data_IF_223011199946
#
_entry.id   IF_223011199946
#
_cell.length_a   1.000
_cell.length_b   1.000
_cell.length_c   1.000
_cell.angle_alpha   90.00
_cell.angle_beta   90.00
_cell.angle_gamma   90.00
#
_symmetry.space_group_name_H-M   'P 1'
#
loop_
_entity.id
_entity.type
_entity.pdbx_description
1 polymer ?
#
# COMPACT_ATOMS: atom_id res chain seq x y z
N UNK A 1 8.76 -8.64 -8.80
CA UNK A 1 8.52 -7.60 -7.93
C UNK A 1 9.74 -7.11 -6.81
N UNK A 2 10.46 -8.14 -6.65
CA UNK A 2 11.95 -7.34 -6.13
C UNK A 2 13.22 -7.41 -6.88
N UNK A 3 12.88 -7.10 -8.23
CA UNK A 3 14.18 -6.17 -9.20
C UNK A 3 14.80 -4.33 -8.17
N UNK A 4 16.37 -4.90 -8.00
CA UNK A 4 16.96 -3.65 -7.45
C UNK A 4 16.50 -3.75 -5.84
N UNK A 5 16.79 -4.52 -5.65
CA UNK A 5 16.20 -5.34 -3.95
C UNK A 5 17.50 -5.99 -3.67
N UNK A 6 18.39 -5.09 -2.45
CA UNK A 6 19.08 -6.44 -1.58
C UNK A 6 18.36 -6.49 -0.21
N UNK A 7 19.11 -7.54 0.20
CA UNK A 7 18.24 -8.15 1.29
C UNK A 7 19.16 -8.39 2.29
N UNK A 8 18.91 -8.26 3.61
CA UNK A 8 20.02 -8.27 4.99
C UNK A 8 18.82 -8.29 5.74
N UNK A 9 19.19 -9.85 6.86
CA UNK A 9 19.29 -10.54 7.74
C UNK A 9 19.45 -10.16 8.80
N UNK A 10 18.55 -8.91 9.63
CA UNK A 10 18.63 -8.90 11.48
C UNK A 10 17.73 -9.30 12.87
N UNK A 11 17.99 -9.53 13.47
CA UNK A 11 17.75 -9.67 14.36
C UNK A 11 17.19 -8.25 15.53
N UNK A 12 15.57 -8.05 15.72
CA UNK A 12 15.86 -6.89 16.26
C UNK A 12 15.50 -7.12 17.92
N UNK A 13 15.95 -8.57 18.46
CA UNK A 13 15.69 -8.98 19.39
C UNK A 13 17.14 -8.59 20.20
N UNK A 14 18.55 -8.37 19.28
CA UNK A 14 19.86 -8.02 19.56
C UNK A 14 19.91 -6.61 19.03
N UNK A 15 20.71 -5.66 20.51
CA UNK A 15 21.25 -4.58 20.23
C UNK A 15 21.76 -4.02 19.35
N UNK A 16 22.49 -4.77 18.71
CA UNK A 16 23.28 -4.91 17.88
C UNK A 16 22.93 -4.86 16.42
N UNK A 17 21.65 -5.45 16.30
CA UNK A 17 20.95 -5.25 14.91
C UNK A 17 20.28 -3.98 14.92
N UNK A 18 19.60 -3.46 15.93
CA UNK A 18 18.58 -1.98 16.17
C UNK A 18 19.77 -1.06 15.77
N UNK A 19 20.90 -1.48 15.89
CA UNK A 19 21.83 0.00 15.95
C UNK A 19 22.50 -0.31 14.35
N UNK A 20 22.50 -1.52 13.73
CA UNK A 20 22.85 -1.36 12.63
C UNK A 20 21.11 -0.70 11.52
N UNK A 21 19.99 -1.03 12.05
CA UNK A 21 18.99 -0.73 10.97
C UNK A 21 19.29 1.46 11.66
N UNK A 22 18.98 1.76 12.58
CA UNK A 22 19.84 3.02 13.07
C UNK A 22 20.52 4.10 12.18
N UNK A 23 21.88 3.08 11.66
CA UNK A 23 22.62 3.28 10.82
C UNK A 23 22.37 3.43 9.66
N UNK A 24 21.46 2.91 9.34
CA UNK A 24 20.86 2.42 7.69
C UNK A 24 19.48 3.76 7.55
N UNK A 25 18.85 3.62 8.77
CA UNK A 25 17.53 5.13 8.46
C UNK A 25 18.55 6.53 8.73
N UNK A 26 19.70 6.76 9.02
CA UNK A 26 20.60 7.91 9.07
C UNK A 26 21.08 8.18 7.89
N UNK A 27 20.57 7.19 7.07
CA UNK A 27 21.45 7.05 5.52
C UNK A 27 20.36 7.24 4.23
N UNK A 28 19.60 6.70 4.66
CA UNK A 28 18.00 6.76 4.09
C UNK A 28 17.40 7.58 3.68
N UNK A 29 17.00 7.76 2.50
CA UNK A 29 15.56 8.99 2.54
C UNK A 29 14.10 8.45 2.73
N UNK A 30 14.06 7.13 2.70
CA UNK A 30 13.12 6.91 3.01
C UNK A 30 12.64 5.57 3.79
N UNK A 31 11.79 5.35 4.69
CA UNK A 31 11.33 3.84 5.32
C UNK A 31 10.10 3.92 5.10
N UNK A 32 9.92 2.48 4.63
CA UNK A 32 8.43 1.82 4.88
C UNK A 32 8.36 0.58 5.59
N UNK A 33 7.68 0.16 6.15
CA UNK A 33 7.20 -0.72 7.72
C UNK A 33 5.73 -0.98 6.86
N UNK A 34 5.45 -2.59 7.47
CA UNK A 34 3.76 -2.90 7.40
C UNK A 34 3.60 -3.47 8.69
N UNK A 35 4.03 -3.11 9.90
CA UNK A 35 3.79 -3.48 11.18
C UNK A 35 2.67 -2.91 11.88
N UNK A 36 1.71 -3.71 12.51
CA UNK A 36 1.14 -3.67 13.25
C UNK A 36 1.23 -2.23 14.39
N UNK A 37 0.38 -0.74 14.36
CA UNK A 37 0.83 0.41 15.05
C UNK A 37 1.49 -0.20 16.93
N UNK A 38 2.02 0.58 16.58
CA UNK A 38 3.48 1.05 18.03
C UNK A 38 4.26 -0.68 18.39
N UNK A 39 4.12 -1.53 17.05
CA UNK A 39 5.39 -2.33 16.97
C UNK A 39 6.60 -2.49 17.15
N UNK A 40 6.76 -1.27 16.54
CA UNK A 40 8.37 -0.94 16.34
C UNK A 40 9.26 0.21 17.06
N UNK A 41 7.58 0.34 18.07
CA UNK A 41 8.57 1.45 19.15
C UNK A 41 9.20 0.88 20.00
N UNK A 42 8.86 -0.38 20.54
CA UNK A 42 10.01 -0.92 21.43
C UNK A 42 10.91 -1.72 21.25
N UNK A 43 11.92 -1.52 20.22
CA UNK A 43 12.62 -1.62 19.21
C UNK A 43 13.66 -0.19 18.96
N UNK A 44 13.03 0.92 19.15
CA UNK A 44 13.22 2.41 18.91
C UNK A 44 13.37 2.68 17.40
N UNK A 45 12.54 1.66 16.47
CA UNK A 45 12.12 1.52 14.94
C UNK A 45 10.93 2.51 14.57
N UNK A 46 10.50 3.44 15.69
CA UNK A 46 9.07 4.27 15.28
C UNK A 46 9.80 5.63 15.10
N UNK A 47 8.51 5.94 14.15
CA UNK A 47 9.05 7.63 13.23
C UNK A 47 9.82 8.67 14.55
N UNK A 48 9.05 8.47 15.45
CA UNK A 48 9.36 9.67 16.79
C UNK A 48 11.09 9.67 16.68
N UNK A 49 11.15 8.49 17.01
CA UNK A 49 12.87 8.02 17.03
C UNK A 49 13.66 7.91 16.20
N UNK A 50 13.13 7.51 14.72
CA UNK A 50 13.66 7.75 13.79
C UNK A 50 13.88 9.09 13.28
N UNK A 51 13.03 9.62 13.18
CA UNK A 51 12.94 11.55 12.89
C UNK A 51 13.85 12.15 14.15
N UNK A 52 14.37 11.56 15.16
CA UNK A 52 15.31 12.26 16.05
C UNK A 52 16.77 12.26 15.33
N UNK A 53 16.71 11.03 14.89
CA UNK A 53 18.00 10.34 14.31
C UNK A 53 18.39 11.30 12.70
N UNK A 54 17.49 11.18 11.97
CA UNK A 54 17.23 11.68 10.58
C UNK A 54 16.00 12.68 10.57
N UNK A 55 15.84 13.79 10.75
CA UNK A 55 14.60 14.86 10.63
C UNK A 55 14.71 14.80 9.13
N UNK A 56 15.07 14.07 8.37
CA UNK A 56 14.74 14.40 6.35
C UNK A 56 13.95 12.95 6.10
N UNK A 57 14.06 11.93 7.40
CA UNK A 57 14.06 10.80 6.77
C UNK A 57 12.15 10.80 6.36
N UNK A 58 11.82 10.33 5.27
CA UNK A 58 10.50 10.43 4.94
C UNK A 58 9.92 8.60 5.54
N UNK A 59 8.97 8.51 6.57
CA UNK A 59 8.65 6.95 7.46
C UNK A 59 7.12 7.12 6.85
N UNK A 60 6.70 6.05 6.08
CA UNK A 60 5.87 5.38 5.17
C UNK A 60 5.34 3.76 6.22
N UNK A 61 4.62 4.31 6.62
CA UNK A 61 3.53 2.73 7.41
C UNK A 61 2.53 2.74 6.70
N UNK A 62 2.04 1.45 6.46
CA UNK A 62 1.15 0.59 5.69
C UNK A 62 0.40 -0.65 6.55
N UNK A 63 -0.28 -0.09 6.67
CA UNK A 63 -1.59 -1.06 7.88
C UNK A 63 -2.82 -0.98 7.23
N UNK A 64 -4.01 -2.05 7.73
CA UNK A 64 -4.74 -2.33 7.42
C UNK A 64 -5.76 -1.25 7.57
N UNK A 65 -5.89 -0.33 9.08
CA UNK A 65 -6.75 0.26 9.55
C UNK A 65 -6.04 1.71 9.73
N UNK A 66 -5.01 1.82 9.30
CA UNK A 66 -4.33 2.99 10.07
C UNK A 66 -3.46 3.22 11.39
N UNK A 67 -2.65 4.42 11.57
CA UNK A 67 -2.08 4.06 13.01
C UNK A 67 -2.87 5.00 13.71
N UNK A 68 -4.25 5.44 13.91
CA UNK A 68 -5.25 5.83 14.74
C UNK A 68 -6.69 5.67 14.70
N UNK A 69 -7.43 5.52 15.86
CA UNK A 69 -8.44 5.84 15.18
C UNK A 69 -9.33 3.92 15.91
N UNK A 70 -10.58 3.41 15.65
CA UNK A 70 -11.08 2.18 16.68
C UNK A 70 -10.57 0.79 16.37
N UNK A 71 -10.65 0.73 14.91
CA UNK A 71 -9.49 -0.47 14.24
C UNK A 71 -8.14 -0.31 14.05
N UNK A 72 -7.47 0.67 14.90
CA UNK A 72 -6.24 0.52 13.98
C UNK A 72 -4.88 -0.74 14.77
N UNK A 73 -5.48 -1.34 16.30
CA UNK A 73 -5.07 -2.78 16.22
C UNK A 73 -5.56 -4.05 15.56
N UNK A 74 -6.25 -3.97 14.69
CA UNK A 74 -6.68 -4.89 14.10
C UNK A 74 -5.54 -5.43 12.85
N UNK A 75 -5.60 -6.44 12.65
CA UNK A 75 -4.58 -7.23 11.11
C UNK A 75 -5.78 -7.13 10.24
N UNK A 76 -5.61 -6.10 8.67
CA UNK A 76 -5.99 -5.89 7.84
C UNK A 76 -5.34 -6.78 6.71
N UNK A 77 -6.21 -7.49 5.81
CA UNK A 77 -5.52 -8.05 4.26
C UNK A 77 -6.23 -7.81 3.42
N UNK A 78 -6.30 -7.11 2.40
CA UNK A 78 -6.81 -7.13 1.08
C UNK A 78 -8.24 -7.80 0.61
N UNK A 79 -8.28 -9.18 1.37
CA UNK A 79 -9.57 -9.62 0.84
C UNK A 79 -10.36 -9.35 2.10
N UNK A 80 -10.26 -8.98 3.46
CA UNK A 80 -11.25 -8.58 4.51
C UNK A 80 -11.20 -6.63 4.07
N UNK A 81 -10.57 -6.53 3.36
CA UNK A 81 -10.87 -4.74 3.45
C UNK A 81 -11.77 -4.68 1.84
N UNK A 82 -11.58 -5.55 1.54
CA UNK A 82 -12.39 -5.69 -0.08
C UNK A 82 -13.65 -5.79 0.53
N UNK A 83 -13.78 -6.52 1.32
CA UNK A 83 -15.02 -7.28 1.82
C UNK A 83 -15.79 -5.69 2.69
N UNK A 84 -15.31 -5.49 4.23
CA UNK A 84 -15.32 -4.71 4.78
C UNK A 84 -15.72 -3.35 4.40
N UNK A 85 -15.15 -2.52 3.18
CA UNK A 85 -15.18 -1.47 2.58
C UNK A 85 -15.91 -0.94 1.18
N UNK A 86 -17.08 -2.51 0.84
CA UNK A 86 -17.44 -2.72 0.16
C UNK A 86 -17.23 -2.93 -1.17
N UNK A 87 -15.98 -2.99 -1.52
CA UNK A 87 -15.48 -3.37 -3.17
C UNK A 87 -16.29 -4.80 -3.70
N UNK A 88 -16.17 -5.91 -2.62
CA UNK A 88 -16.77 -7.30 -3.08
C UNK A 88 -18.32 -6.83 -3.17
N UNK A 89 -19.35 -6.05 -2.11
CA UNK A 89 -20.78 -5.57 -2.80
C UNK A 89 -20.75 -5.06 -3.99
N UNK A 90 -20.36 -4.09 -4.36
CA UNK A 90 -20.28 -3.99 -5.77
C UNK A 90 -19.64 -4.92 -7.13
N UNK A 91 -18.67 -6.31 -6.96
CA UNK A 91 -17.97 -6.69 -7.70
C UNK A 91 -18.70 -8.16 -8.21
N UNK A 92 -19.46 -8.40 -9.21
CA UNK A 92 -19.89 -9.34 -9.55
C UNK A 92 -20.82 -9.41 -10.67
N UNK A 93 -21.62 -10.96 -10.70
CA UNK A 93 -22.80 -10.34 -11.59
C UNK A 93 -24.22 -10.01 -10.59
N UNK A 94 -24.86 -9.57 -11.93
CA UNK A 94 -26.13 -8.27 -10.99
C UNK A 94 -27.00 -9.04 -9.64
N UNK A 95 -27.42 -10.13 -10.21
CA UNK A 95 -28.08 -11.64 -9.25
C UNK A 95 -27.09 -11.84 -8.57
N UNK A 96 -26.13 -12.13 -8.90
CA UNK A 96 -25.10 -13.66 -7.90
C UNK A 96 -24.54 -12.64 -6.57
N UNK A 97 -23.68 -13.59 -5.98
CA UNK A 97 -23.19 -13.22 -4.88
C UNK A 97 -21.93 -11.81 -4.95
N UNK A 98 -21.70 -11.44 -3.65
CA UNK A 98 -20.70 -11.12 -4.05
C UNK A 98 -19.36 -11.62 -4.14
N UNK A 99 -18.26 -11.19 -4.80
CA UNK A 99 -17.45 -11.62 -4.97
C UNK A 99 -15.75 -10.42 -5.14
N UNK A 100 -14.62 -11.39 -4.10
CA UNK A 100 -13.20 -10.53 -4.46
C UNK A 100 -12.92 -10.34 -5.85
N UNK A 101 -12.12 -9.63 -6.32
CA UNK A 101 -11.55 -9.13 -7.48
C UNK A 101 -10.38 -10.15 -7.40
N UNK A 102 -9.83 -10.69 -8.76
CA UNK A 102 -9.35 -11.36 -9.17
C UNK A 102 -7.41 -11.65 -8.26
N UNK A 103 -7.41 -10.43 -8.51
CA UNK A 103 -5.82 -10.08 -7.91
C UNK A 103 -6.11 -8.96 -6.39
N UNK A 104 -5.17 -9.07 -5.84
CA UNK A 104 -5.33 -8.13 -4.76
C UNK A 104 -5.22 -6.63 -4.85
N UNK A 105 -5.90 -6.27 -5.08
CA UNK A 105 -6.63 -4.98 -5.64
C UNK A 105 -6.30 -3.72 -4.59
N UNK A 106 -6.42 -4.03 -3.36
CA UNK A 106 -6.46 -3.12 -2.54
C UNK A 106 -5.02 -3.15 -1.99
N UNK A 107 -4.37 -3.90 -2.31
CA UNK A 107 -2.94 -4.40 -1.56
C UNK A 107 -2.01 -3.52 -3.08
N UNK A 108 -2.58 -3.52 -4.16
CA UNK A 108 -1.92 -2.71 -5.31
C UNK A 108 -1.87 -1.24 -5.25
N UNK A 109 -3.87 -0.79 -4.94
CA UNK A 109 -3.84 0.67 -4.92
C UNK A 109 -2.97 0.77 -3.78
N UNK A 110 -3.43 0.79 -2.53
CA UNK A 110 -2.60 1.23 -1.26
C UNK A 110 -1.04 1.08 -1.93
N UNK A 111 -0.15 0.16 -2.48
CA UNK A 111 1.03 0.66 -2.81
C UNK A 111 1.12 1.69 -3.75
N UNK A 112 0.27 1.63 -4.85
CA UNK A 112 0.36 2.91 -5.51
C UNK A 112 -0.02 4.25 -4.64
N UNK A 113 -0.69 4.56 -3.78
CA UNK A 113 -1.33 5.42 -3.06
C UNK A 113 -0.18 5.64 -2.16
N UNK A 114 0.87 5.23 -1.54
CA UNK A 114 1.62 5.30 -0.95
C UNK A 114 2.88 5.76 -1.41
N UNK A 115 3.28 5.21 -3.04
CA UNK A 115 4.36 5.72 -3.56
C UNK A 115 3.81 7.02 -4.37
N UNK A 116 2.59 7.89 -4.68
CA UNK A 116 2.68 8.69 -4.63
C UNK A 116 2.85 9.89 -3.36
N UNK A 117 2.46 9.23 -2.01
CA UNK A 117 2.21 10.30 -1.29
C UNK A 117 4.17 10.39 -0.84
N UNK A 118 4.74 9.34 -1.02
CA UNK A 118 6.00 9.25 -0.71
C UNK A 118 6.73 10.26 -2.22
N UNK A 119 6.37 10.14 -3.41
CA UNK A 119 7.39 11.36 -3.93
C UNK A 119 6.61 12.45 -3.81
N UNK A 120 5.19 13.20 -3.06
CA UNK A 120 4.71 14.16 -2.69
C UNK A 120 5.57 14.64 -1.29
N UNK A 121 5.84 13.92 -0.53
CA UNK A 121 6.81 13.98 0.59
C UNK A 121 8.34 14.40 -0.18
N UNK A 122 8.61 13.53 -0.90
CA UNK A 122 10.05 14.04 -1.32
C UNK A 122 9.89 15.36 -1.94
N UNK A 123 9.20 15.50 -2.99
CA UNK A 123 8.76 17.07 -3.63
C UNK A 123 8.85 17.94 -2.18
N UNK A 124 7.91 18.26 -0.72
CA UNK A 124 7.66 18.74 0.27
C UNK A 124 8.91 18.66 0.93
N UNK A 125 10.26 17.78 0.86
CA UNK A 125 11.16 18.04 1.75
C UNK A 125 12.04 19.03 0.75
N UNK A 126 12.37 19.01 -0.29
CA UNK A 126 13.04 20.02 -1.17
C UNK A 126 12.89 21.17 -0.75
N UNK A 127 11.91 21.60 -0.32
CA UNK A 127 11.32 23.26 0.09
C UNK A 127 11.64 23.21 1.09
N UNK A 128 10.97 21.87 2.80
CA UNK A 128 10.73 22.61 3.70
C UNK A 128 12.24 22.09 4.53
N UNK A 129 13.09 21.33 4.03
CA UNK A 129 14.23 20.25 4.60
C UNK A 129 14.07 19.07 5.60
N UNK A 130 12.36 18.99 5.91
CA UNK A 130 11.95 18.29 6.63
C UNK A 130 11.39 16.80 6.00
N UNK A 131 11.88 15.65 6.79
CA UNK A 131 10.81 14.21 6.64
C UNK A 131 9.17 14.83 7.29
N UNK A 132 8.56 13.69 6.53
CA UNK A 132 7.17 13.25 7.21
C UNK A 132 7.04 11.81 7.63
N UNK A 133 5.98 11.52 8.17
CA UNK A 133 5.21 10.19 8.49
C UNK A 133 3.89 10.23 8.09
N UNK A 134 4.04 9.26 6.76
CA UNK A 134 2.95 8.55 5.74
C UNK A 134 2.19 7.63 6.27
N UNK A 135 0.84 8.08 6.95
CA UNK A 135 -0.25 6.53 6.97
C UNK A 135 -1.14 6.24 6.21
N UNK A 136 -0.63 5.51 5.53
CA UNK A 136 -1.17 4.41 4.38
C UNK A 136 -2.08 3.08 5.26
N UNK A 137 -3.39 3.13 4.90
CA UNK A 137 -4.15 2.07 5.48
C UNK A 137 -4.60 1.72 3.87
N UNK A 138 -4.93 0.13 3.81
CA UNK A 138 -5.69 -0.40 3.10
C UNK A 138 -6.95 -0.10 3.03
N UNK A 139 -8.05 0.25 3.85
CA UNK A 139 -9.46 1.02 4.47
C UNK A 139 -9.40 2.09 3.57
N UNK A 140 -9.06 3.09 3.71
CA UNK A 140 -8.63 4.28 3.03
C UNK A 140 -8.67 4.48 1.77
N UNK A 141 -7.54 3.79 1.31
CA UNK A 141 -7.28 3.31 0.02
C UNK A 141 -8.33 2.81 -0.71
N UNK A 142 -8.70 1.47 -0.04
CA UNK A 142 -10.08 0.83 -0.63
C UNK A 142 -11.11 2.02 -0.92
N UNK A 143 -11.70 2.85 0.02
CA UNK A 143 -12.55 3.40 0.04
C UNK A 143 -12.56 4.46 -1.24
N UNK A 144 -11.40 5.21 -1.02
CA UNK A 144 -10.88 6.06 -2.11
C UNK A 144 -10.95 5.37 -3.50
N UNK A 145 -10.99 4.62 -3.61
CA UNK A 145 -10.67 3.84 -4.85
C UNK A 145 -12.49 3.39 -5.37
N UNK A 146 -13.09 2.91 -4.38
CA UNK A 146 -15.09 2.96 -4.80
C UNK A 146 -15.34 4.23 -5.46
N UNK A 147 -14.31 5.63 -5.83
CA UNK A 147 -14.49 6.58 -6.58
C UNK A 147 -16.04 6.82 -6.71
N UNK A 148 -16.09 6.77 -7.89
CA UNK A 148 -17.89 7.67 -8.50
C UNK A 148 -18.80 6.64 -7.60
N UNK A 149 -18.71 5.29 -7.66
CA UNK A 149 -19.61 4.72 -6.86
C UNK A 149 -19.96 5.11 -5.34
N UNK A 150 -18.81 5.26 -4.93
CA UNK A 150 -18.87 6.03 -3.65
C UNK A 150 -19.68 7.22 -3.26
N UNK A 151 -19.18 7.80 -4.25
CA UNK A 151 -19.55 9.52 -4.35
C UNK A 151 -20.75 9.64 -4.88
N UNK A 152 -21.37 8.25 -5.47
CA UNK A 152 -22.59 8.60 -6.54
C UNK A 152 -23.96 8.05 -4.66
N UNK A 153 -23.41 6.54 -3.81
CA UNK A 153 -24.38 6.30 -2.91
C UNK A 153 -24.21 7.63 -1.53
N UNK A 154 -22.89 8.45 -1.56
CA UNK A 154 -23.16 9.71 -0.59
C UNK A 154 -23.86 10.94 -0.88
N UNK A 155 -24.17 11.48 -2.18
CA UNK A 155 -24.68 12.47 -2.67
C UNK A 155 -26.15 11.72 -2.97
N UNK A 156 -26.73 10.55 -3.53
CA UNK A 156 -27.98 10.39 -3.58
C UNK A 156 -28.89 9.83 -2.51
N UNK A 157 -28.15 9.38 -1.61
CA UNK A 157 -28.58 9.24 -0.33
C UNK A 157 -28.93 7.23 -0.73
N UNK A 158 -28.91 7.18 -1.29
CA UNK A 158 -29.39 5.62 -1.86
C UNK A 158 -28.39 4.21 -1.49
N UNK A 159 -29.21 3.58 -0.85
CA UNK A 159 -28.18 3.02 0.44
C UNK A 159 -27.41 1.94 -0.68
N UNK A 160 -28.24 1.37 -2.12
CA UNK A 160 -28.03 0.04 -2.71
C UNK A 160 -27.54 0.69 -4.06
N UNK A 161 -26.26 0.80 -5.08
CA UNK A 161 -25.57 0.88 -6.10
C UNK A 161 -25.84 -0.61 -6.82
N UNK A 162 -25.74 -1.31 -6.30
CA UNK A 162 -26.55 -2.86 -6.84
C UNK A 162 -24.75 -3.19 -7.39
N UNK A 163 -24.75 -4.71 -7.92
CA UNK A 163 -23.43 -4.90 -8.45
C UNK A 163 -23.90 -5.36 -10.40
N UNK A 164 -23.57 -4.65 -11.41
CA UNK A 164 -23.34 -3.96 -12.31
C UNK A 164 -22.78 -5.23 -13.67
N UNK A 165 -22.19 -6.52 -12.85
CA UNK A 165 -21.59 -7.74 -13.77
C UNK A 165 -20.74 -6.51 -14.65
N UNK A 166 -21.01 -6.85 -16.39
CA UNK A 166 -20.06 -6.14 -17.48
C UNK A 166 -21.23 -5.09 -17.92
N UNK A 167 -22.11 -4.82 -17.17
CA UNK A 167 -22.81 -3.47 -18.03
C UNK A 167 -22.36 -2.05 -16.98
N UNK A 168 -22.68 -0.98 -17.61
CA UNK A 168 -22.04 0.68 -16.77
C UNK A 168 -23.77 1.46 -16.51
N UNK A 169 -23.56 1.37 -15.70
CA UNK A 169 -25.01 1.99 -14.97
C UNK A 169 -25.05 3.48 -15.84
N UNK A 170 -24.51 4.42 -16.54
CA UNK A 170 -24.58 4.93 -17.55
C UNK A 170 -24.72 5.35 -18.65
N UNK A 171 -24.51 4.26 -19.36
CA UNK A 171 -24.83 3.59 -20.86
C UNK A 171 -25.92 3.02 -20.90
N UNK A 172 -26.67 3.31 -21.24
CA UNK A 172 -28.01 2.51 -22.00
C UNK A 172 -27.46 2.23 -23.51
N UNK A 173 -26.84 1.76 -23.93
CA UNK A 173 -26.41 1.27 -25.17
C UNK A 173 -25.23 0.16 -24.59
N UNK A 174 -25.61 -1.18 -24.00
CA UNK A 174 -25.17 -2.32 -23.69
C UNK A 174 -23.98 -2.65 -24.47
N UNK A 175 -22.57 -2.55 -24.10
CA UNK A 175 -21.86 -2.75 -25.01
C UNK A 175 -20.97 -4.29 -24.32
N UNK A 176 -21.31 -5.64 -25.07
CA UNK A 176 -20.83 -6.51 -23.84
C UNK A 176 -18.85 -6.65 -23.84
N UNK A 177 -18.68 -6.24 -22.67
CA UNK A 177 -17.30 -6.13 -23.18
C UNK A 177 -16.99 -7.65 -22.75
N UNK A 178 -17.62 -8.79 -22.90
CA UNK A 178 -17.21 -10.06 -22.71
C UNK A 178 -16.80 -10.42 -23.90
N UNK A 179 -16.86 -9.65 -25.30
CA UNK A 179 -15.76 -10.34 -26.28
C UNK A 179 -15.02 -9.54 -26.79
N UNK A 180 -14.07 -8.58 -25.64
CA UNK A 180 -13.13 -7.76 -25.53
C UNK A 180 -12.02 -8.51 -24.93
N UNK A 181 -12.76 -9.21 -23.84
CA UNK A 181 -11.63 -10.73 -22.98
C UNK A 181 -11.52 -11.16 -23.46
N UNK A 182 -11.79 -12.07 -24.23
CA UNK A 182 -11.47 -13.20 -25.33
C UNK A 182 -10.27 -13.24 -25.89
N UNK A 183 -10.46 -11.82 -26.39
CA UNK A 183 -9.35 -11.82 -27.91
C UNK A 183 -7.74 -11.33 -28.01
N UNK A 184 -7.19 -11.04 -26.80
CA UNK A 184 -6.47 -9.89 -26.50
C UNK A 184 -5.66 -10.83 -25.22
N UNK A 185 -4.66 -11.58 -26.00
CA UNK A 185 -3.48 -11.84 -24.53
C UNK A 185 -2.69 -10.81 -24.02
N UNK A 186 -3.02 -10.29 -23.24
CA UNK A 186 -1.86 -10.13 -22.05
C UNK A 186 -0.61 -9.73 -22.09
N UNK A 187 0.20 -10.98 -23.55
CA UNK A 187 1.63 -10.96 -23.18
C UNK A 187 2.13 -9.90 -24.19
N UNK A 188 1.48 -9.12 -24.75
CA UNK A 188 2.24 -8.19 -25.56
C UNK A 188 2.21 -6.44 -25.37
N UNK A 189 1.60 -6.28 -24.10
CA UNK A 189 1.09 -5.04 -23.74
C UNK A 189 2.24 -4.71 -22.82
N UNK A 190 2.98 -5.55 -21.98
CA UNK A 190 3.89 -5.68 -20.43
C UNK A 190 5.23 -5.31 -21.61
N UNK A 191 5.77 -5.57 -22.22
CA UNK A 191 7.01 -5.73 -22.98
C UNK A 191 7.96 -4.58 -23.04
N UNK A 192 6.90 -3.27 -23.23
CA UNK A 192 8.03 -2.27 -23.55
C UNK A 192 7.21 -0.72 -22.62
N UNK A 193 7.86 -0.54 -21.25
CA UNK A 193 7.82 0.19 -20.94
C UNK A 193 8.00 0.40 -19.81
N UNK A 194 9.57 0.74 -19.24
CA UNK A 194 9.92 1.02 -17.99
C UNK A 194 11.52 0.98 -17.83
N UNK A 195 12.20 2.54 -18.23
CA UNK A 195 13.35 2.77 -17.03
C UNK A 195 14.20 3.78 -17.77
N UNK A 196 14.00 5.27 -17.27
CA UNK A 196 15.05 5.59 -17.52
C UNK A 196 15.92 5.93 -15.96
N UNK A 197 17.30 5.96 -16.17
CA UNK A 197 18.52 5.66 -15.05
C UNK A 197 18.87 7.03 -14.73
N UNK A 198 18.28 7.00 -13.14
CA UNK A 198 18.78 8.34 -12.61
C UNK A 198 18.52 8.04 -11.10
N UNK A 199 20.12 8.05 -10.43
CA UNK A 199 20.27 7.72 -9.09
C UNK A 199 19.74 8.59 -8.25
N UNK A 200 18.90 7.60 -7.11
CA UNK A 200 17.65 7.30 -5.81
C UNK A 200 18.79 6.87 -4.69
N UNK A 201 18.91 7.59 -3.40
CA UNK A 201 19.57 7.33 -2.97
C UNK A 201 18.72 5.91 -2.28
N UNK A 202 18.97 4.81 -1.18
CA UNK A 202 18.71 3.82 -1.11
C UNK A 202 17.00 3.88 -0.03
N UNK A 203 16.13 3.00 -1.02
CA UNK A 203 14.94 2.93 0.03
C UNK A 203 14.64 1.78 0.89
N UNK A 204 15.02 1.90 1.94
CA UNK A 204 14.40 1.11 3.05
C UNK A 204 13.05 0.65 3.31
N UNK A 205 13.00 -0.63 3.48
CA UNK A 205 11.52 -1.67 3.83
C UNK A 205 11.42 -2.25 4.48
N UNK A 206 11.18 -2.70 5.96
CA UNK A 206 11.04 -3.41 6.83
C UNK A 206 9.69 -3.90 6.98
N UNK A 207 9.86 -5.47 6.30
CA UNK A 207 8.82 -6.25 6.54
C UNK A 207 8.89 -7.86 7.32
N UNK A 208 7.42 -8.15 7.64
CA UNK A 208 7.72 -9.09 8.41
C UNK A 208 7.60 -10.58 7.53
N UNK A 209 8.15 -11.53 7.50
CA UNK A 209 8.68 -12.79 7.25
C UNK A 209 7.14 -13.88 8.03
N UNK A 210 6.48 -14.62 7.30
CA UNK A 210 5.51 -15.42 8.29
C UNK A 210 6.26 -15.72 9.64
N UNK A 211 4.57 -15.91 9.88
CA UNK A 211 4.38 -15.99 11.62
C UNK A 211 5.35 -17.26 12.11
N UNK A 212 6.10 -18.07 11.48
CA UNK A 212 6.83 -19.47 11.96
C UNK A 212 8.60 -19.24 12.49
N UNK A 213 9.09 -18.55 11.78
CA UNK A 213 10.43 -18.30 12.15
C UNK A 213 10.38 -16.71 13.36
N UNK A 214 11.09 -16.96 14.40
CA UNK A 214 11.66 -15.80 15.37
C UNK A 214 12.40 -14.62 14.46
N UNK A 215 12.43 -14.50 13.32
CA UNK A 215 13.32 -13.76 12.58
C UNK A 215 13.07 -12.62 11.63
N UNK A 216 12.72 -11.09 12.11
CA UNK A 216 12.75 -10.41 11.43
C UNK A 216 13.62 -9.72 10.19
N UNK A 217 13.17 -10.08 9.21
CA UNK A 217 14.15 -9.23 8.25
C UNK A 217 13.65 -8.15 7.51
N UNK A 218 14.68 -7.32 7.12
CA UNK A 218 14.84 -5.79 6.37
C UNK A 218 15.29 -6.08 4.89
N UNK A 219 14.28 -5.92 3.99
CA UNK A 219 14.34 -5.35 2.29
C UNK A 219 15.37 -4.07 2.08
N UNK A 220 16.77 -3.92 1.50
CA UNK A 220 17.20 -2.62 1.22
C UNK A 220 17.47 -2.84 -0.11
N UNK A 221 16.83 -1.40 -0.69
CA UNK A 221 17.01 -1.20 -2.42
C UNK A 221 18.03 -0.10 -2.14
N UNK A 222 19.18 -0.78 -3.21
CA UNK A 222 20.38 0.36 -3.87
C UNK A 222 20.15 -0.32 -5.05
N UNK A 223 20.52 1.28 -6.02
CA UNK A 223 20.55 1.44 -6.90
C UNK A 223 22.08 1.13 -7.57
#
# INVERSE_FOLDING_TARGET
VNRNKRSIGLSFAHKSGVEILHKLAKECDVLVENYLPGTLKKYGLDYETLRSINPRLIYASITGYGQTGPYSNRAGYDVMVEAEMGLMHITGSRDGDPVKVGVAVTDLTTGLYTSNAIMAALLARMRTGQGQHIDACLSDCQVATLANIASSALISGEKDSGRWGTAHRKSTDMVDYRQLVSSQSLTDSVKHRLYPTGATRPLMEISSLGAETTGYSASYAID
#
